data_IF_871718894162
#
_entry.id   IF_871718894162
#
_cell.length_a   1.000
_cell.length_b   1.000
_cell.length_c   1.000
_cell.angle_alpha   90.00
_cell.angle_beta   90.00
_cell.angle_gamma   90.00
#
_symmetry.space_group_name_H-M   'P 1'
#
loop_
_entity.id
_entity.type
_entity.pdbx_description
1 polymer ?
#
# COMPACT_ATOMS: atom_id res chain seq x y z
N UNK A 1 -1.81 -7.37 12.95
CA UNK A 1 -3.03 -7.75 11.97
C UNK A 1 -3.41 -9.03 12.93
N UNK A 2 -4.50 -9.64 12.76
CA UNK A 2 -5.34 -10.37 13.56
C UNK A 2 -5.37 -11.73 12.92
N UNK A 3 -4.67 -12.80 13.11
CA UNK A 3 -4.42 -14.52 12.65
C UNK A 3 -3.69 -14.43 11.67
N UNK A 4 -4.28 -15.21 10.16
CA UNK A 4 -3.56 -15.19 8.91
C UNK A 4 -4.05 -14.03 8.06
N UNK A 5 -4.57 -13.04 8.67
CA UNK A 5 -5.36 -11.65 7.53
C UNK A 5 -3.55 -11.07 7.26
N UNK A 6 -4.43 -10.77 5.89
CA UNK A 6 -3.29 -9.73 5.10
C UNK A 6 -2.08 -10.94 4.02
N UNK A 7 -1.82 -10.13 3.26
CA UNK A 7 -1.02 -11.36 2.10
C UNK A 7 0.30 -10.48 1.27
N UNK A 8 0.76 -10.75 0.74
CA UNK A 8 1.83 -9.90 0.80
C UNK A 8 2.73 -10.23 -0.80
N UNK A 9 2.78 -10.05 -2.09
CA UNK A 9 3.45 -10.25 -3.36
C UNK A 9 4.29 -9.43 -4.03
N UNK A 10 5.44 -10.21 -4.88
CA UNK A 10 6.30 -9.74 -5.54
C UNK A 10 6.37 -10.07 -6.77
N UNK A 11 6.23 -9.21 -8.01
CA UNK A 11 6.42 -9.66 -9.37
C UNK A 11 7.47 -9.30 -9.80
N UNK A 12 8.51 -10.11 -10.65
CA UNK A 12 9.37 -10.25 -11.99
C UNK A 12 9.20 -10.77 -12.41
N UNK A 13 9.18 -9.49 -13.85
CA UNK A 13 9.02 -10.35 -15.29
C UNK A 13 7.46 -11.19 -15.39
N UNK A 14 7.02 -12.23 -15.78
CA UNK A 14 6.20 -12.89 -15.98
C UNK A 14 5.76 -14.04 -14.57
N UNK A 15 6.27 -14.15 -13.43
CA UNK A 15 5.97 -14.60 -12.06
C UNK A 15 6.14 -13.42 -10.98
N UNK A 16 4.99 -14.25 -10.03
CA UNK A 16 4.62 -13.17 -9.26
C UNK A 16 4.70 -14.50 -8.03
N UNK A 17 5.59 -13.97 -6.71
CA UNK A 17 5.58 -14.79 -5.92
C UNK A 17 4.43 -14.54 -4.95
N UNK A 18 3.60 -14.82 -4.38
CA UNK A 18 2.63 -14.48 -3.17
C UNK A 18 2.56 -15.61 -1.76
N UNK A 19 2.42 -15.08 -0.97
CA UNK A 19 2.37 -15.40 0.29
C UNK A 19 0.99 -16.42 0.24
N UNK A 20 1.03 -17.48 0.68
CA UNK A 20 -0.15 -18.83 0.66
C UNK A 20 -0.94 -18.11 1.76
N UNK A 21 -2.55 -19.01 1.27
CA UNK A 21 -3.69 -18.90 2.27
C UNK A 21 -3.17 -19.65 3.31
N UNK A 22 -3.89 -18.94 4.82
CA UNK A 22 -3.41 -19.32 5.75
C UNK A 22 -2.29 -19.32 6.71
N UNK A 23 -1.54 -18.28 5.86
CA UNK A 23 0.14 -18.04 6.32
C UNK A 23 -0.39 -17.02 7.35
N UNK A 24 0.34 -16.72 8.49
CA UNK A 24 0.52 -15.51 9.60
C UNK A 24 1.97 -15.06 9.06
N UNK A 25 1.64 -13.57 9.04
CA UNK A 25 2.62 -13.11 7.72
C UNK A 25 3.85 -12.78 9.06
N UNK A 26 3.60 -12.71 9.96
CA UNK A 26 4.86 -12.53 11.07
C UNK A 26 5.78 -13.52 11.10
N UNK A 27 5.21 -14.92 10.85
CA UNK A 27 5.99 -15.88 10.57
C UNK A 27 6.42 -16.63 9.50
N UNK A 28 6.11 -16.04 8.76
CA UNK A 28 6.05 -16.20 7.23
C UNK A 28 7.84 -16.92 6.63
N UNK A 29 7.59 -17.54 6.30
CA UNK A 29 9.20 -18.08 6.04
C UNK A 29 8.89 -18.59 4.01
N UNK A 30 10.03 -18.69 3.64
CA UNK A 30 10.41 -19.27 1.97
C UNK A 30 9.38 -20.49 1.48
N UNK A 31 8.53 -21.05 2.56
CA UNK A 31 7.88 -22.52 2.58
C UNK A 31 6.76 -21.97 2.70
N UNK A 32 6.68 -20.89 2.59
CA UNK A 32 5.01 -20.32 3.14
C UNK A 32 4.76 -19.51 1.55
N UNK A 33 5.84 -19.18 0.41
CA UNK A 33 5.32 -18.69 -0.84
C UNK A 33 5.64 -19.48 -1.86
N UNK A 34 3.96 -19.28 -2.86
CA UNK A 34 3.95 -20.09 -4.37
C UNK A 34 3.77 -18.75 -4.88
N UNK A 35 4.65 -19.59 -6.08
CA UNK A 35 5.26 -18.41 -7.42
C UNK A 35 3.83 -19.29 -8.20
N UNK A 36 3.09 -18.25 -9.07
CA UNK A 36 2.46 -18.04 -10.05
C UNK A 36 2.88 -17.05 -10.98
N UNK A 37 2.08 -17.77 -12.21
CA UNK A 37 2.14 -16.52 -13.22
C UNK A 37 1.53 -15.56 -13.58
N UNK A 38 0.78 -15.33 -14.37
CA UNK A 38 -0.09 -13.85 -14.74
C UNK A 38 -1.38 -14.45 -14.81
N UNK A 39 -1.28 -15.45 -15.72
CA UNK A 39 -2.70 -16.00 -15.39
C UNK A 39 -3.57 -16.57 -14.36
N UNK A 40 -2.14 -17.21 -13.20
CA UNK A 40 -2.14 -17.52 -12.03
C UNK A 40 -2.21 -19.17 -11.77
N UNK A 41 -1.66 -19.33 -12.58
CA UNK A 41 -1.17 -20.97 -12.58
C UNK A 41 0.35 -21.21 -11.37
N UNK A 42 -0.31 -22.13 -10.64
CA UNK A 42 1.02 -22.18 -9.92
C UNK A 42 2.15 -22.99 -10.76
N UNK A 43 3.35 -22.04 -10.68
CA UNK A 43 4.73 -22.53 -11.41
C UNK A 43 5.73 -23.22 -10.53
N UNK A 44 5.51 -22.75 -9.13
CA UNK A 44 6.84 -23.45 -8.10
C UNK A 44 5.53 -22.95 -6.85
N UNK A 45 6.61 -24.22 -5.76
CA UNK A 45 5.61 -23.90 -4.41
C UNK A 45 4.91 -25.08 -4.13
N UNK A 46 4.56 -25.50 -2.72
CA UNK A 46 3.81 -26.56 -2.21
C UNK A 46 2.66 -26.41 -1.94
N UNK A 47 1.99 -24.85 -1.47
CA UNK A 47 0.95 -24.58 -0.82
C UNK A 47 -0.20 -23.80 -1.84
N UNK A 48 -1.31 -23.77 -1.30
CA UNK A 48 -2.33 -22.84 -2.38
C UNK A 48 -1.70 -21.22 -2.12
N UNK A 49 -1.52 -20.27 -3.22
CA UNK A 49 -1.79 -18.94 -3.02
C UNK A 49 -2.34 -18.32 -1.91
N UNK A 50 -2.29 -17.59 -1.70
CA UNK A 50 -3.26 -16.28 -1.04
C UNK A 50 -4.89 -16.54 -2.00
N UNK A 51 -6.18 -16.34 -1.16
CA UNK A 51 -7.31 -16.31 -1.42
C UNK A 51 -7.60 -15.08 -1.99
N UNK A 52 -6.88 -14.10 -2.07
CA UNK A 52 -6.82 -12.21 -2.76
C UNK A 52 -5.44 -12.34 -3.93
N UNK A 53 -5.11 -13.57 -4.54
CA UNK A 53 -4.43 -13.92 -5.92
C UNK A 53 -5.09 -12.78 -6.89
N UNK A 54 -6.38 -13.02 -7.55
CA UNK A 54 -6.63 -12.15 -8.53
C UNK A 54 -6.53 -10.31 -8.05
N UNK A 55 -6.34 -9.91 -7.06
CA UNK A 55 -6.30 -8.50 -6.40
C UNK A 55 -5.23 -8.54 -6.86
N UNK A 56 -4.07 -9.26 -6.11
CA UNK A 56 -2.43 -8.76 -6.49
C UNK A 56 -1.91 -9.15 -8.00
N UNK A 57 -2.59 -10.05 -8.77
CA UNK A 57 -2.73 -10.43 -9.93
C UNK A 57 -3.20 -9.35 -10.91
N UNK A 58 -4.60 -8.82 -10.87
CA UNK A 58 -4.71 -7.44 -11.60
C UNK A 58 -3.90 -6.41 -11.19
N UNK A 59 -3.28 -6.23 -10.21
CA UNK A 59 -2.55 -4.96 -9.27
C UNK A 59 -1.47 -5.32 -10.72
N UNK A 60 -0.80 -6.07 -10.68
CA UNK A 60 0.37 -6.88 -11.29
C UNK A 60 0.34 -6.36 -12.27
N UNK A 61 -0.64 -7.09 -13.32
CA UNK A 61 -1.38 -6.78 -14.70
C UNK A 61 -1.26 -5.32 -14.94
N UNK A 62 -1.70 -4.47 -14.52
CA UNK A 62 -2.14 -3.22 -14.59
C UNK A 62 -0.81 -2.36 -14.53
N UNK A 63 -0.21 -2.15 -13.40
CA UNK A 63 1.45 -1.60 -12.82
C UNK A 63 2.51 -2.04 -13.30
N UNK A 64 3.00 -3.67 -13.65
CA UNK A 64 4.31 -3.97 -13.99
C UNK A 64 4.93 -4.79 -12.88
N UNK A 65 6.12 -4.90 -12.34
CA UNK A 65 7.18 -5.06 -11.25
C UNK A 65 6.76 -4.39 -10.41
N UNK A 66 7.05 -4.91 -9.38
CA UNK A 66 7.20 -4.13 -8.01
C UNK A 66 6.28 -5.46 -6.76
N UNK A 67 5.83 -4.38 -5.72
CA UNK A 67 5.94 -5.50 -4.61
C UNK A 67 4.13 -4.88 -4.33
N UNK A 68 3.16 -5.82 -3.52
CA UNK A 68 2.00 -5.41 -3.06
C UNK A 68 1.95 -6.28 -1.42
N UNK A 69 1.58 -5.02 -0.65
CA UNK A 69 1.18 -5.53 0.76
C UNK A 69 -0.35 -5.36 0.46
N UNK A 70 -0.80 -6.18 1.36
CA UNK A 70 -2.42 -5.98 1.53
C UNK A 70 -2.37 -6.65 2.84
N UNK A 71 -3.13 -5.34 4.05
CA UNK A 71 -3.26 -5.84 5.42
C UNK A 71 -4.34 -5.09 6.09
N UNK A 72 -5.00 -5.65 7.08
CA UNK A 72 -5.92 -5.81 7.78
C UNK A 72 -5.25 -4.95 9.44
N UNK A 73 -4.80 -3.75 8.84
CA UNK A 73 -3.99 -3.37 10.18
C UNK A 73 -5.40 -2.30 10.78
N UNK A 74 -5.85 -2.13 12.18
CA UNK A 74 -6.66 -1.67 13.06
C UNK A 74 -6.99 0.01 12.47
N UNK A 75 -6.51 0.49 12.44
CA UNK A 75 -6.78 1.91 12.28
C UNK A 75 -6.91 2.61 10.61
N UNK A 76 -6.15 1.61 9.45
CA UNK A 76 -7.12 2.21 8.05
C UNK A 76 -7.89 1.13 8.07
N UNK A 77 -8.07 -0.23 8.93
CA UNK A 77 -9.80 -0.94 8.74
C UNK A 77 -10.59 -0.18 9.59
N UNK A 78 -10.56 0.26 10.73
CA UNK A 78 -11.49 1.34 11.03
C UNK A 78 -12.06 2.74 10.21
N UNK A 79 -10.87 3.02 9.54
CA UNK A 79 -11.22 4.41 9.15
C UNK A 79 -11.79 4.08 7.93
N UNK A 80 -12.17 2.79 7.13
CA UNK A 80 -12.23 2.43 6.15
C UNK A 80 -13.71 1.84 6.56
N UNK A 81 -14.52 1.49 7.62
CA UNK A 81 -15.77 1.00 8.06
C UNK A 81 -16.61 2.26 8.17
N UNK A 82 -16.16 3.98 8.23
CA UNK A 82 -16.43 5.12 8.54
C UNK A 82 -16.52 5.92 7.10
N UNK A 83 -15.44 6.18 6.53
CA UNK A 83 -15.29 7.15 5.10
C UNK A 83 -14.77 6.90 4.08
N UNK A 84 -15.58 7.04 3.47
CA UNK A 84 -14.93 7.14 1.53
C UNK A 84 -13.53 7.43 1.13
N UNK A 85 -13.03 8.64 2.14
CA UNK A 85 -11.63 9.04 1.47
C UNK A 85 -10.93 9.48 2.69
N UNK A 86 -9.66 9.20 2.28
CA UNK A 86 -8.69 9.56 3.71
C UNK A 86 -8.10 11.09 3.43
N UNK A 87 -8.44 11.97 3.99
CA UNK A 87 -7.76 13.54 3.18
C UNK A 87 -6.43 13.65 3.46
N UNK A 88 -5.83 14.58 3.03
CA UNK A 88 -4.56 15.11 3.30
C UNK A 88 -4.21 15.95 3.98
N UNK A 89 -3.96 15.11 5.63
CA UNK A 89 -3.72 15.63 6.62
C UNK A 89 -2.69 15.98 7.02
N UNK A 90 -1.97 15.26 6.31
CA UNK A 90 -0.36 15.31 6.53
C UNK A 90 0.57 15.06 5.38
N UNK A 91 1.41 16.22 5.40
CA UNK A 91 2.14 15.77 3.94
C UNK A 91 2.67 14.64 3.52
N UNK A 92 3.26 13.47 4.21
CA UNK A 92 3.42 12.11 4.08
C UNK A 92 2.51 11.38 3.31
N UNK A 93 1.63 12.08 3.08
CA UNK A 93 0.50 11.21 2.16
C UNK A 93 0.97 11.35 0.30
N UNK A 94 1.75 12.81 0.39
CA UNK A 94 1.79 12.56 -0.84
C UNK A 94 2.55 11.47 -1.45
N UNK A 95 3.67 10.61 -0.47
CA UNK A 95 3.98 9.46 -1.00
C UNK A 95 3.65 8.51 -1.25
N UNK A 96 2.04 8.45 -0.97
CA UNK A 96 0.85 7.38 -1.65
C UNK A 96 0.20 7.63 -2.68
N UNK A 97 0.37 9.26 -3.13
CA UNK A 97 -0.14 9.96 -3.71
C UNK A 97 -1.10 10.98 -3.91
N UNK A 98 -1.04 11.17 -2.76
CA UNK A 98 -2.00 12.08 -1.57
C UNK A 98 -3.41 11.95 -0.96
N UNK A 99 -4.68 12.49 -1.36
CA UNK A 99 -5.61 11.31 -0.80
C UNK A 99 -5.69 9.98 -0.84
N UNK A 100 -6.13 9.63 0.12
CA UNK A 100 -6.20 7.69 -0.23
C UNK A 100 -7.93 7.25 -0.50
N UNK A 101 -8.16 6.53 -1.26
CA UNK A 101 -9.67 6.69 -1.80
C UNK A 101 -9.89 4.77 -0.99
N UNK A 102 -11.17 4.95 -0.48
CA UNK A 102 -11.85 3.75 -0.14
C UNK A 102 -12.53 3.46 -1.41
N UNK A 103 -12.35 2.20 -1.76
CA UNK A 103 -12.94 1.24 -2.40
C UNK A 103 -14.45 0.23 -1.89
N UNK A 104 -15.72 0.73 -2.17
CA UNK A 104 -16.73 0.35 -1.53
C UNK A 104 -16.87 -1.22 -1.16
N UNK A 105 -17.47 -1.14 0.07
CA UNK A 105 -17.58 -2.90 -0.33
C UNK A 105 -17.88 -4.08 -0.81
N UNK A 106 -16.66 -5.01 -1.37
CA UNK A 106 -17.00 -6.21 -2.84
C UNK A 106 -16.31 -6.86 -1.63
N UNK A 107 -16.83 -8.36 -1.98
CA UNK A 107 -16.52 -9.89 -1.38
C UNK A 107 -14.89 -10.07 -1.69
N UNK A 108 -14.39 -10.34 -1.03
CA UNK A 108 -12.51 -10.61 -1.09
C UNK A 108 -12.68 -12.08 -2.22
N UNK A 109 -11.21 -11.72 -2.85
CA UNK A 109 -11.25 -12.54 -3.44
C UNK A 109 -11.96 -12.78 -5.12
N UNK A 110 -12.82 -11.78 -5.58
CA UNK A 110 -13.46 -11.84 -6.46
C UNK A 110 -13.02 -10.90 -7.96
N UNK A 111 -12.89 -11.06 -9.16
CA UNK A 111 -12.37 -9.87 -10.00
C UNK A 111 -13.04 -8.73 -10.10
N UNK A 112 -14.27 -9.04 -9.29
CA UNK A 112 -14.81 -7.27 -9.01
C UNK A 112 -14.12 -6.75 -8.08
N UNK A 113 -13.61 -7.10 -7.09
CA UNK A 113 -12.93 -6.29 -5.82
C UNK A 113 -11.44 -6.25 -6.99
N UNK A 114 -10.70 -7.00 -7.22
CA UNK A 114 -9.60 -6.83 -8.26
C UNK A 114 -10.00 -5.67 -8.93
N UNK A 115 -10.68 -5.56 -9.79
CA UNK A 115 -11.00 -4.38 -10.80
C UNK A 115 -11.41 -2.78 -10.17
N UNK A 116 -11.99 -3.23 -9.31
CA UNK A 116 -12.25 -1.53 -7.83
C UNK A 116 -10.75 -1.35 -7.90
N UNK A 117 -9.98 -2.25 -7.29
CA UNK A 117 -8.46 -1.70 -6.60
C UNK A 117 -7.71 -0.77 -7.39
N UNK A 118 -7.69 -1.74 -8.69
CA UNK A 118 -6.97 -1.45 -10.05
C UNK A 118 -7.26 -0.38 -10.43
N UNK A 119 -8.73 0.17 -10.74
CA UNK A 119 -9.47 1.73 -11.15
C UNK A 119 -8.75 2.59 -9.76
N UNK A 120 -9.21 2.11 -8.50
CA UNK A 120 -8.96 3.55 -7.61
C UNK A 120 -7.31 3.64 -6.94
N UNK A 121 -6.21 2.69 -7.67
CA UNK A 121 -5.15 2.88 -7.79
C UNK A 121 -4.74 4.08 -9.06
N UNK A 122 -5.18 4.38 -10.23
CA UNK A 122 -4.24 4.23 -11.31
C UNK A 122 -3.61 5.84 -11.25
N UNK A 123 -3.47 6.57 -10.26
CA UNK A 123 -2.93 7.49 -9.35
C UNK A 123 -2.70 7.56 -8.17
N UNK A 124 -2.64 6.31 -7.85
CA UNK A 124 -2.06 6.17 -6.40
C UNK A 124 -1.54 4.87 -5.97
N UNK A 125 -0.67 4.72 -4.82
CA UNK A 125 -0.17 3.97 -4.51
C UNK A 125 -0.56 2.81 -3.07
N UNK A 126 -1.75 3.44 -2.58
CA UNK A 126 -2.26 3.22 -1.66
C UNK A 126 -3.96 3.45 -1.58
N UNK A 127 -4.80 2.23 -1.57
CA UNK A 127 -6.09 2.17 -1.14
C UNK A 127 -6.62 1.81 -0.29
N UNK A 128 -7.86 1.98 0.31
CA UNK A 128 -8.73 1.48 1.75
C UNK A 128 -9.61 0.69 1.16
N UNK A 129 -9.95 -0.16 1.96
CA UNK A 129 -10.91 -1.44 0.98
C UNK A 129 -12.47 -1.09 2.93
N UNK A 130 -13.20 -0.76 2.05
CA UNK A 130 -14.66 -0.83 3.01
C UNK A 130 -14.51 -2.03 3.98
N UNK A 131 -14.60 -2.11 5.40
CA UNK A 131 -15.15 -3.11 6.45
C UNK A 131 -14.05 -4.59 5.58
N UNK A 132 -12.75 -3.92 5.37
CA UNK A 132 -11.82 -4.76 4.95
C UNK A 132 -10.15 -4.29 5.52
N UNK A 133 -9.93 -3.45 4.88
CA UNK A 133 -8.44 -3.36 5.03
C UNK A 133 -7.87 -2.39 3.99
N UNK A 134 -6.52 -2.14 3.78
CA UNK A 134 -6.14 -1.65 3.34
C UNK A 134 -4.99 -2.27 2.01
N UNK A 135 -4.67 -2.22 0.76
CA UNK A 135 -3.96 -2.46 -0.37
C UNK A 135 -2.78 -1.17 -0.70
N UNK A 136 -1.33 -1.56 -0.32
CA UNK A 136 -0.14 -0.89 -1.18
C UNK A 136 0.90 -1.17 -1.99
N UNK A 137 1.49 -0.51 -2.90
CA UNK A 137 2.09 -1.22 -3.64
C UNK A 137 3.31 -0.43 -3.86
N UNK A 138 4.52 -0.37 -4.19
CA UNK A 138 5.86 0.05 -4.31
C UNK A 138 6.74 -1.05 -5.61
N UNK A 139 7.62 -0.21 -5.62
CA UNK A 139 9.03 -0.52 -6.60
C UNK A 139 9.57 -1.87 -6.29
N UNK A 140 9.66 -1.84 -4.72
CA UNK A 140 10.42 -2.92 -4.15
C UNK A 140 8.94 -3.16 -2.71
N UNK A 141 9.38 -4.34 -2.32
CA UNK A 141 8.78 -4.94 -0.74
C UNK A 141 8.98 -3.88 -0.07
N UNK A 142 9.41 -2.90 0.37
CA UNK A 142 10.51 -2.24 1.36
C UNK A 142 9.74 -0.90 1.42
N UNK A 143 9.07 -0.50 0.14
CA UNK A 143 8.70 0.52 -0.23
C UNK A 143 7.10 0.45 -0.10
N UNK A 144 6.80 -0.36 -0.37
CA UNK A 144 5.18 -1.24 -0.36
C UNK A 144 4.91 -1.24 1.24
N UNK A 145 5.63 -1.68 1.97
CA UNK A 145 6.08 -1.84 3.25
C UNK A 145 5.96 -0.84 3.91
N UNK A 146 6.82 0.52 4.18
CA UNK A 146 6.29 1.96 4.01
C UNK A 146 5.49 3.00 4.30
N UNK A 147 5.02 2.25 2.45
CA UNK A 147 3.38 2.98 2.43
C UNK A 147 1.96 2.15 3.19
N UNK A 148 2.42 0.93 3.62
CA UNK A 148 1.79 0.85 4.39
C UNK A 148 1.57 1.32 6.32
N UNK A 149 3.01 1.45 6.26
CA UNK A 149 3.32 1.84 7.47
C UNK A 149 2.27 3.60 7.61
N UNK A 150 2.66 4.30 6.57
CA UNK A 150 2.49 5.53 6.32
C UNK A 150 0.94 5.91 6.44
N UNK A 151 -0.03 4.91 5.39
CA UNK A 151 -1.48 4.57 5.55
C UNK A 151 -2.22 4.67 6.92
N UNK A 152 -1.39 3.67 7.98
CA UNK A 152 -2.09 3.26 9.11
C UNK A 152 -1.93 4.14 10.17
N UNK A 153 -0.48 4.94 10.26
CA UNK A 153 0.19 5.97 10.76
C UNK A 153 -0.84 7.50 10.89
N UNK A 154 -1.43 7.51 8.99
CA UNK A 154 -2.35 8.70 8.83
C UNK A 154 -3.86 8.57 9.16
N UNK A 155 -4.05 7.61 9.40
CA UNK A 155 -5.47 6.51 9.89
C UNK A 155 -5.67 7.05 11.32
N UNK A 156 -4.61 6.68 11.88
CA UNK A 156 -4.50 6.95 13.74
C UNK A 156 -4.27 7.94 13.72
N UNK A 157 -3.83 9.22 12.91
CA UNK A 157 -3.48 10.52 13.04
C UNK A 157 -4.76 11.35 12.62
N UNK A 158 -5.13 11.15 11.62
CA UNK A 158 -7.15 11.12 11.45
C UNK A 158 -7.74 11.09 12.91
N UNK A 159 -7.92 10.00 13.10
CA UNK A 159 -8.75 9.29 14.44
C UNK A 159 -8.50 10.71 15.19
N UNK A 160 -7.20 10.90 15.72
CA UNK A 160 -6.71 11.82 17.23
C UNK A 160 -7.05 12.97 16.89
N UNK A 161 -6.69 13.50 15.15
CA UNK A 161 -7.38 14.83 15.27
C UNK A 161 -8.63 15.23 15.25
N UNK A 162 -9.56 13.84 15.16
CA UNK A 162 -11.17 14.21 14.83
C UNK A 162 -11.43 14.51 15.91
N UNK A 163 -11.20 13.66 17.66
CA UNK A 163 -11.01 13.83 18.37
C UNK A 163 -10.75 15.23 18.91
N UNK A 164 -9.72 15.80 18.71
CA UNK A 164 -9.58 16.96 19.14
C UNK A 164 -10.42 18.38 18.52
N UNK A 165 -11.25 18.01 17.46
CA UNK A 165 -11.39 18.90 16.53
C UNK A 165 -11.57 18.40 14.86
N UNK A 166 -12.39 19.14 14.33
CA UNK A 166 -11.88 19.24 12.58
C UNK A 166 -10.33 18.91 11.78
N UNK A 167 -10.26 17.94 11.52
CA UNK A 167 -8.60 17.68 10.83
C UNK A 167 -8.67 18.78 9.88
N UNK A 168 -7.55 19.52 9.26
CA UNK A 168 -7.00 20.24 8.41
C UNK A 168 -6.53 19.46 7.30
N UNK A 169 -7.29 19.83 6.40
CA UNK A 169 -6.88 19.44 5.17
C UNK A 169 -6.17 20.29 4.11
N UNK A 170 -4.90 19.43 3.39
CA UNK A 170 -3.51 20.56 2.98
C UNK A 170 -4.36 20.53 1.62
N UNK A 171 -4.94 21.93 0.98
CA UNK A 171 -5.11 22.18 -0.34
C UNK A 171 -4.23 22.28 -1.34
N UNK A 172 -4.58 22.13 -2.61
CA UNK A 172 -3.50 21.73 -3.95
C UNK A 172 -2.66 22.15 -3.99
N UNK A 173 -2.85 23.85 -3.55
CA UNK A 173 -1.36 24.64 -3.69
C UNK A 173 -0.23 24.55 -2.39
N UNK A 174 -0.68 23.92 -1.24
CA UNK A 174 0.13 23.56 0.00
C UNK A 174 0.82 21.89 -0.63
N UNK A 175 0.06 20.97 -1.39
CA UNK A 175 0.66 19.71 -1.64
C UNK A 175 1.42 19.87 -3.04
N UNK A 176 1.27 20.73 -4.22
CA UNK A 176 1.88 21.24 -5.11
C UNK A 176 3.57 22.01 -4.04
N UNK A 177 3.48 22.90 -3.63
CA UNK A 177 4.65 23.23 -2.30
C UNK A 177 5.05 22.10 -2.02
N UNK A 178 4.95 21.51 -1.31
CA UNK A 178 5.49 20.38 -0.38
C UNK A 178 5.57 19.28 -1.54
N UNK A 179 5.59 18.92 -2.33
CA UNK A 179 6.32 18.54 -3.60
C UNK A 179 7.27 18.60 -4.13
N UNK A 180 7.04 20.51 -4.58
CA UNK A 180 8.35 20.97 -4.96
C UNK A 180 9.62 21.07 -4.03
N UNK A 181 9.60 21.13 -2.57
CA UNK A 181 10.18 21.04 -1.57
C UNK A 181 10.69 19.94 -1.80
N UNK A 182 9.90 18.70 -1.49
CA UNK A 182 10.80 17.06 -1.52
C UNK A 182 11.47 17.26 -2.64
N UNK A 183 11.28 17.63 -4.14
CA UNK A 183 12.11 17.43 -5.02
C UNK A 183 12.90 18.17 -5.02
N UNK A 184 13.58 19.20 -4.43
CA UNK A 184 14.67 19.47 -4.13
C UNK A 184 15.51 19.39 -2.91
N UNK A 185 14.95 19.02 -2.38
CA UNK A 185 15.56 18.49 -1.24
C UNK A 185 15.78 16.69 -1.23
N UNK A 186 15.57 15.88 -2.33
CA UNK A 186 15.46 14.91 -2.72
C UNK A 186 15.17 14.01 -1.24
N UNK A 187 13.72 14.30 -0.47
CA UNK A 187 13.28 13.88 0.48
C UNK A 187 13.15 12.12 0.83
N UNK A 188 13.93 11.97 1.97
CA UNK A 188 13.51 10.42 1.84
C UNK A 188 15.48 9.95 1.38
N UNK A 189 16.03 10.53 1.30
CA UNK A 189 17.20 9.69 0.38
C UNK A 189 18.12 10.37 1.63
N UNK A 190 19.23 9.22 1.77
CA UNK A 190 20.64 9.49 2.68
C UNK A 190 21.51 10.33 1.56
N UNK A 191 21.74 11.49 1.72
CA UNK A 191 22.94 12.34 0.85
C UNK A 191 24.02 12.64 1.86
N UNK A 192 25.29 12.70 0.95
CA UNK A 192 26.43 12.25 2.00
C UNK A 192 26.78 14.19 1.72
N UNK A 193 27.23 14.21 3.47
CA UNK A 193 27.04 15.62 3.90
C UNK A 193 28.28 16.35 2.55
N UNK A 194 28.39 17.08 1.66
CA UNK A 194 29.17 17.84 1.17
C UNK A 194 30.46 18.56 1.90
N UNK A 195 31.65 18.15 1.79
CA UNK A 195 32.79 18.46 1.65
C UNK A 195 32.86 20.29 1.71
N UNK A 196 32.70 21.08 2.83
CA UNK A 196 32.72 22.48 2.50
C UNK A 196 33.83 22.97 1.04
N UNK A 197 33.77 23.64 1.19
CA UNK A 197 34.98 24.33 0.21
C UNK A 197 36.16 24.18 1.01
N UNK A 198 37.19 23.34 0.72
CA UNK A 198 38.37 23.44 1.10
C UNK A 198 38.91 24.90 1.47
N UNK A 199 38.93 25.38 3.13
CA UNK A 199 39.60 27.05 2.96
C UNK A 199 41.09 26.41 2.73
N UNK A 200 41.07 27.38 1.79
CA UNK A 200 42.46 27.60 0.77
C UNK A 200 43.15 29.14 1.99
#
# INVERSE_FOLDING_TARGET
MVGTAGNISVRRGDLVALTATGVTLADATVADVTVVDLAGEVVAGGLRPTSEAELHLGVHRRFGDGAIVHTHAPASTAFACVFDELPVIHYQLLEVGGAVPVVPFIPFGTPELAAAVVAAMADRQAVLLANHGAVTRGATLAEAMERTFVVEWACTLYEKASVLGTPKVLGDGQQRAVRDVMAALRYGRPQPHGDGPASR
#
